data_IF_164334299214
#
_entry.id   IF_164334299214
#
_cell.length_a   1.000
_cell.length_b   1.000
_cell.length_c   1.000
_cell.angle_alpha   90.00
_cell.angle_beta   90.00
_cell.angle_gamma   90.00
#
_symmetry.space_group_name_H-M   'P 1'
#
loop_
_entity.id
_entity.type
_entity.pdbx_description
1 polymer ?
#
# COMPACT_ATOMS: atom_id res chain seq x y z
N UNK A 1 14.38 0.86 42.82
CA UNK A 1 13.06 1.75 42.15
C UNK A 1 13.28 1.71 40.80
N UNK A 2 14.63 2.10 40.29
CA UNK A 2 15.04 2.63 38.73
C UNK A 2 14.48 1.97 37.32
N UNK A 3 14.84 0.30 38.35
CA UNK A 3 14.36 -0.94 37.15
C UNK A 3 12.89 -0.90 36.71
N UNK A 4 12.18 -0.76 37.80
CA UNK A 4 10.63 -0.74 37.63
C UNK A 4 10.05 0.65 37.19
N UNK A 5 10.68 1.22 37.11
CA UNK A 5 10.30 2.78 36.32
C UNK A 5 10.39 2.88 34.75
N UNK A 6 12.03 1.85 34.32
CA UNK A 6 12.45 1.60 33.02
C UNK A 6 11.45 0.62 32.67
N UNK A 7 10.83 -0.42 32.93
CA UNK A 7 9.71 -1.38 32.66
C UNK A 7 8.26 -0.97 32.74
N UNK A 8 7.90 0.21 33.25
CA UNK A 8 7.08 0.76 32.87
C UNK A 8 6.98 2.07 31.80
N UNK A 9 7.97 2.59 31.87
CA UNK A 9 8.52 3.20 30.43
C UNK A 9 8.36 2.60 29.36
N UNK A 10 9.11 1.41 28.64
CA UNK A 10 9.09 0.18 28.09
C UNK A 10 7.45 0.24 27.30
N UNK A 11 6.88 -0.42 28.84
CA UNK A 11 5.20 -0.89 28.55
C UNK A 11 4.66 0.10 27.86
N UNK A 12 5.01 1.54 28.61
CA UNK A 12 4.30 2.87 27.73
C UNK A 12 4.61 2.94 26.37
N UNK A 13 5.42 3.03 26.09
CA UNK A 13 6.33 2.82 24.39
C UNK A 13 5.50 2.44 23.90
N UNK A 14 5.52 0.91 24.10
CA UNK A 14 4.97 -0.36 23.60
C UNK A 14 3.29 -0.44 23.06
N UNK A 15 2.81 0.77 24.49
CA UNK A 15 0.87 0.36 24.13
C UNK A 15 0.66 2.08 23.47
N UNK A 16 1.64 2.56 23.22
CA UNK A 16 0.98 4.03 21.98
C UNK A 16 1.32 3.55 20.66
N UNK A 17 0.48 3.78 19.99
CA UNK A 17 0.68 3.41 18.58
C UNK A 17 1.44 4.66 17.81
N UNK A 18 2.73 4.41 17.40
CA UNK A 18 3.61 5.35 16.45
C UNK A 18 2.71 5.24 15.40
N UNK A 19 3.24 6.66 15.29
CA UNK A 19 2.49 7.11 13.89
C UNK A 19 3.42 7.58 12.76
N UNK A 20 3.30 6.47 11.53
CA UNK A 20 4.62 6.85 10.82
C UNK A 20 3.77 8.03 9.30
N UNK A 21 4.46 8.80 9.34
CA UNK A 21 4.18 9.61 8.09
C UNK A 21 4.47 9.43 6.91
N UNK A 22 3.80 9.44 6.13
CA UNK A 22 4.72 9.05 4.68
C UNK A 22 4.00 9.93 3.44
N UNK A 23 4.42 10.36 2.87
CA UNK A 23 4.39 11.40 1.69
C UNK A 23 5.05 10.98 0.29
N UNK A 24 4.24 11.31 -0.72
CA UNK A 24 4.52 11.04 -2.23
C UNK A 24 3.74 12.38 -2.80
N UNK A 25 4.92 13.18 -3.40
CA UNK A 25 4.49 14.27 -4.21
C UNK A 25 5.33 13.69 -5.76
N UNK A 26 4.77 13.98 -6.60
CA UNK A 26 5.04 14.21 -7.61
C UNK A 26 4.53 15.73 -8.57
N UNK A 27 5.53 15.85 -9.01
CA UNK A 27 5.20 17.49 -9.41
C UNK A 27 6.72 17.57 -10.83
N UNK A 28 6.32 18.35 -11.80
CA UNK A 28 7.36 18.88 -12.64
C UNK A 28 8.49 17.65 -12.86
N UNK A 29 7.56 16.56 -13.46
CA UNK A 29 8.48 15.54 -14.02
C UNK A 29 9.09 14.54 -13.03
N UNK A 30 9.16 14.87 -11.73
CA UNK A 30 9.86 14.41 -10.68
C UNK A 30 9.07 13.59 -9.59
N UNK A 31 9.55 12.62 -8.81
CA UNK A 31 8.81 11.95 -7.89
C UNK A 31 9.95 12.08 -6.70
N UNK A 32 8.94 12.49 -5.59
CA UNK A 32 9.56 12.82 -4.22
C UNK A 32 9.10 12.13 -3.37
N UNK A 33 9.87 11.06 -2.57
CA UNK A 33 9.35 10.01 -1.55
C UNK A 33 9.52 10.80 -0.09
N UNK A 34 9.08 11.06 0.55
CA UNK A 34 9.51 11.08 2.47
C UNK A 34 8.69 10.33 3.47
N UNK A 35 9.78 10.05 4.23
CA UNK A 35 9.48 9.37 5.46
C UNK A 35 9.74 10.10 6.65
N UNK A 36 9.09 10.39 7.50
CA UNK A 36 9.42 11.32 8.53
C UNK A 36 9.95 12.85 8.23
N UNK A 37 9.05 13.14 7.02
CA UNK A 37 9.55 14.43 6.34
C UNK A 37 11.05 14.59 5.95
N UNK A 38 12.03 13.25 5.57
CA UNK A 38 13.09 12.85 5.33
C UNK A 38 12.70 12.25 3.80
N UNK A 39 13.35 13.01 2.68
CA UNK A 39 13.22 12.46 1.51
C UNK A 39 14.32 11.27 1.47
N UNK A 40 13.56 10.34 0.81
CA UNK A 40 14.64 8.92 0.41
C UNK A 40 14.94 9.30 -1.11
N UNK A 41 16.26 9.73 -1.19
CA UNK A 41 16.50 9.59 -2.54
C UNK A 41 17.56 8.21 -2.71
N UNK A 42 16.71 7.50 -3.92
CA UNK A 42 16.89 6.35 -4.89
C UNK A 42 18.38 6.47 -5.42
N UNK A 43 19.37 6.28 -4.81
CA UNK A 43 20.61 6.57 -5.54
C UNK A 43 21.12 5.22 -6.72
N UNK A 44 20.49 5.61 -8.39
CA UNK A 44 20.51 5.02 -9.40
C UNK A 44 21.93 3.89 -8.91
N UNK A 45 21.68 2.82 -8.55
CA UNK A 45 23.02 1.69 -8.88
C UNK A 45 23.01 1.32 -10.26
N UNK A 46 24.35 1.68 -10.82
CA UNK A 46 24.74 1.26 -12.01
C UNK A 46 24.53 -0.24 -12.01
N UNK A 47 23.42 -0.90 -12.21
CA UNK A 47 23.39 -2.03 -12.50
C UNK A 47 23.80 -2.50 -14.25
N UNK A 48 25.41 -3.43 -14.21
CA UNK A 48 26.02 -3.10 -15.36
C UNK A 48 24.43 -4.20 -16.49
N UNK A 49 24.59 -3.60 -17.68
CA UNK A 49 23.88 -3.57 -18.47
C UNK A 49 23.74 -5.67 -19.15
N UNK A 50 22.72 -5.99 -17.79
CA UNK A 50 22.77 -7.51 -18.08
C UNK A 50 21.09 -7.59 -18.75
N UNK A 51 21.59 -7.79 -20.08
CA UNK A 51 20.58 -7.76 -21.06
C UNK A 51 19.51 -8.91 -20.62
N UNK A 52 18.54 -9.41 -19.66
CA UNK A 52 17.75 -9.92 -19.07
C UNK A 52 16.63 -9.66 -20.02
N UNK A 53 16.46 -10.66 -21.25
CA UNK A 53 14.87 -10.48 -22.18
C UNK A 53 13.82 -10.82 -21.08
N UNK A 54 12.95 -10.18 -20.25
CA UNK A 54 12.00 -9.82 -19.31
C UNK A 54 10.92 -9.96 -20.58
N UNK A 55 10.41 -10.73 -20.65
CA UNK A 55 9.20 -10.89 -21.26
C UNK A 55 8.17 -10.48 -20.42
N UNK A 56 7.52 -9.75 -20.83
CA UNK A 56 6.22 -9.36 -19.87
C UNK A 56 5.33 -10.76 -19.43
N UNK A 57 5.11 -11.85 -20.28
CA UNK A 57 4.71 -12.99 -19.87
C UNK A 57 5.14 -13.50 -18.77
N UNK A 58 6.43 -13.06 -18.08
CA UNK A 58 6.59 -13.79 -16.78
C UNK A 58 5.97 -12.92 -15.63
N UNK A 59 6.12 -11.24 -15.47
CA UNK A 59 5.88 -10.51 -14.59
C UNK A 59 3.94 -10.67 -14.49
N UNK A 60 3.09 -11.34 -15.73
CA UNK A 60 1.60 -11.64 -15.35
C UNK A 60 1.55 -12.82 -14.85
N UNK A 61 2.48 -14.04 -14.89
CA UNK A 61 2.72 -14.81 -14.02
C UNK A 61 3.16 -14.99 -12.55
N UNK A 62 3.94 -14.22 -12.19
CA UNK A 62 4.73 -13.86 -10.53
C UNK A 62 3.22 -13.22 -9.84
N UNK A 63 2.13 -12.07 -10.91
CA UNK A 63 1.15 -11.80 -10.09
C UNK A 63 0.19 -12.46 -9.75
N UNK A 64 -0.20 -13.35 -10.94
CA UNK A 64 -0.81 -14.35 -10.88
C UNK A 64 -0.96 -15.50 -9.35
N UNK A 65 0.35 -16.04 -9.49
CA UNK A 65 0.76 -16.46 -7.98
C UNK A 65 0.52 -16.12 -7.23
N UNK A 66 1.15 -14.76 -7.06
CA UNK A 66 0.82 -14.15 -5.69
C UNK A 66 -0.75 -13.63 -5.12
N UNK A 67 -1.43 -13.58 -6.41
CA UNK A 67 -2.75 -13.10 -6.03
C UNK A 67 -3.67 -14.21 -5.49
N UNK A 68 -3.48 -15.06 -5.32
CA UNK A 68 -4.68 -16.08 -4.13
C UNK A 68 -3.95 -15.95 -2.52
N UNK A 69 -2.32 -15.43 -2.51
CA UNK A 69 -2.06 -15.29 -1.36
C UNK A 69 -2.34 -13.85 -1.10
N UNK A 70 -2.31 -13.04 -1.74
CA UNK A 70 -2.67 -11.54 -1.24
C UNK A 70 -4.38 -11.35 -1.36
N UNK A 71 -5.23 -12.00 -2.15
CA UNK A 71 -6.24 -12.48 -1.84
C UNK A 71 -7.16 -13.18 -0.49
N UNK A 72 -6.07 -14.42 -0.17
CA UNK A 72 -6.61 -14.68 1.41
C UNK A 72 -6.25 -13.42 2.39
N UNK A 73 -5.10 -13.24 2.06
CA UNK A 73 -4.49 -12.13 3.69
C UNK A 73 -5.39 -11.07 3.51
N UNK A 74 -5.92 -10.47 2.04
CA UNK A 74 -7.28 -9.37 2.22
C UNK A 74 -8.46 -9.62 2.85
N UNK A 75 -8.72 -11.00 2.75
CA UNK A 75 -9.68 -11.42 3.44
C UNK A 75 -9.78 -11.55 5.02
N UNK A 76 -8.94 -12.32 5.63
CA UNK A 76 -8.48 -12.24 6.96
C UNK A 76 -8.56 -11.14 7.44
N UNK A 77 -8.09 -9.93 7.05
CA UNK A 77 -7.20 -8.96 7.31
C UNK A 77 -8.96 -7.80 7.38
N UNK A 78 -9.94 -8.46 6.22
CA UNK A 78 -10.93 -7.13 5.86
C UNK A 78 -11.75 -7.01 7.75
N UNK A 79 -11.77 -8.13 7.91
CA UNK A 79 -12.78 -9.21 9.49
C UNK A 79 -12.09 -8.66 10.75
N UNK A 80 -10.80 -8.14 10.53
CA UNK A 80 -10.06 -8.17 11.83
C UNK A 80 -10.04 -6.56 12.31
N UNK A 81 -10.39 -6.65 13.88
CA UNK A 81 -10.40 -5.61 14.32
C UNK A 81 -8.75 -4.58 14.79
N UNK A 82 -8.28 -6.01 14.46
CA UNK A 82 -6.63 -4.94 15.07
C UNK A 82 -6.21 -4.43 13.93
N UNK A 83 -6.73 -4.23 12.73
CA UNK A 83 -6.28 -3.64 11.69
C UNK A 83 -5.41 -2.18 12.29
N UNK A 84 -4.34 -1.93 11.36
CA UNK A 84 -3.65 -0.52 11.48
C UNK A 84 -4.72 0.68 11.47
N UNK A 85 -4.40 1.66 12.05
CA UNK A 85 -5.25 2.76 11.76
C UNK A 85 -4.28 3.76 10.84
N UNK A 86 -5.43 3.99 9.22
CA UNK A 86 -4.88 5.22 8.57
C UNK A 86 -5.79 6.31 8.41
N UNK A 87 -4.87 7.52 8.15
CA UNK A 87 -5.02 8.99 7.71
C UNK A 87 -4.31 8.90 6.27
N UNK A 88 -5.52 9.13 5.47
CA UNK A 88 -5.08 9.13 4.22
C UNK A 88 -5.57 10.45 3.36
N UNK A 89 -4.85 11.06 2.67
CA UNK A 89 -5.05 12.39 2.01
C UNK A 89 -4.47 12.01 0.04
N UNK A 90 -5.14 12.26 -0.65
CA UNK A 90 -4.85 12.31 -1.59
C UNK A 90 -5.36 13.95 -2.51
N UNK A 91 -4.48 14.88 -3.33
CA UNK A 91 -4.62 16.02 -3.41
C UNK A 91 -3.98 15.38 -5.39
N UNK A 92 -4.96 16.17 -6.15
CA UNK A 92 -4.20 15.89 -7.42
C UNK A 92 -4.94 16.96 -8.39
N UNK A 93 -3.76 17.92 -8.81
CA UNK A 93 -3.50 19.11 -9.03
C UNK A 93 -3.52 18.51 -10.79
N UNK A 94 -4.37 18.81 -11.70
CA UNK A 94 -3.64 18.51 -13.41
C UNK A 94 -4.81 18.99 -14.20
N UNK A 95 -4.51 19.38 -15.10
CA UNK A 95 -4.68 20.08 -16.70
C UNK A 95 -3.87 19.25 -17.81
N UNK A 96 -5.23 19.33 -18.62
CA UNK A 96 -4.78 18.87 -20.39
C UNK A 96 -4.23 20.25 -21.22
N UNK A 97 -3.70 19.85 -22.48
CA UNK A 97 -4.10 21.16 -23.02
C UNK A 97 -5.06 21.29 -23.53
N UNK A 98 -6.31 20.23 -23.60
CA UNK A 98 -7.72 20.59 -24.29
C UNK A 98 -8.32 20.63 -22.68
N UNK A 99 -9.47 21.64 -22.69
CA UNK A 99 -10.30 21.35 -21.86
C UNK A 99 -11.42 20.73 -21.59
N UNK A 100 -11.47 20.17 -22.51
CA UNK A 100 -12.86 19.02 -22.46
C UNK A 100 -11.81 17.58 -22.05
N UNK A 101 -10.93 17.70 -22.87
CA UNK A 101 -10.13 16.02 -21.97
C UNK A 101 -9.76 16.35 -20.51
N UNK A 102 -9.47 17.38 -20.12
CA UNK A 102 -9.79 17.55 -18.60
C UNK A 102 -10.89 17.35 -17.87
N UNK A 103 -11.74 17.53 -18.58
CA UNK A 103 -13.42 17.91 -17.71
C UNK A 103 -13.54 16.30 -17.69
N UNK A 104 -13.50 15.82 -18.97
CA UNK A 104 -13.85 14.21 -18.89
C UNK A 104 -12.63 13.41 -17.80
N UNK A 105 -11.59 13.14 -17.79
CA UNK A 105 -10.76 13.04 -17.02
C UNK A 105 -10.92 13.30 -15.86
N UNK A 106 -11.68 14.83 -15.12
CA UNK A 106 -11.98 15.24 -13.85
C UNK A 106 -13.22 14.25 -13.35
N UNK A 107 -14.19 14.21 -14.27
CA UNK A 107 -15.32 13.40 -14.09
C UNK A 107 -15.27 11.93 -13.65
N UNK A 108 -14.21 11.32 -14.90
CA UNK A 108 -13.36 9.61 -14.58
C UNK A 108 -12.65 9.67 -12.87
N UNK A 109 -11.84 10.61 -12.90
CA UNK A 109 -10.92 10.69 -11.66
C UNK A 109 -11.98 10.83 -10.20
N UNK A 110 -12.68 11.52 -10.19
CA UNK A 110 -13.98 12.46 -8.83
C UNK A 110 -14.26 10.34 -8.85
N UNK A 111 -14.61 10.00 -9.54
CA UNK A 111 -15.41 8.52 -9.73
C UNK A 111 -14.66 7.41 -9.08
N UNK A 112 -13.84 7.39 -8.84
CA UNK A 112 -12.60 6.44 -8.41
C UNK A 112 -12.38 6.32 -6.75
N UNK A 113 -13.14 7.50 -6.13
CA UNK A 113 -12.59 8.29 -4.84
C UNK A 113 -13.65 7.31 -3.75
N UNK A 114 -14.48 6.68 -4.36
CA UNK A 114 -15.40 5.55 -3.37
C UNK A 114 -14.78 4.09 -3.64
N UNK A 115 -14.43 3.63 -4.71
CA UNK A 115 -13.40 2.49 -5.05
C UNK A 115 -11.96 2.40 -4.63
N UNK A 116 -11.34 3.78 -4.38
CA UNK A 116 -9.80 4.19 -3.78
C UNK A 116 -10.41 3.54 -2.16
N UNK A 117 -11.34 3.94 -1.18
CA UNK A 117 -11.56 4.03 0.12
C UNK A 117 -12.20 2.53 0.13
N UNK A 118 -13.04 2.27 -0.28
CA UNK A 118 -13.24 0.59 -0.31
C UNK A 118 -12.40 -0.28 -0.32
N UNK A 119 -10.98 -0.05 -1.16
CA UNK A 119 -9.99 -1.00 -1.40
C UNK A 119 -9.28 -0.74 -0.09
N UNK A 120 -8.58 0.57 0.24
CA UNK A 120 -7.91 0.62 1.06
C UNK A 120 -8.75 0.25 2.40
N UNK A 121 -9.86 0.28 2.74
CA UNK A 121 -10.37 0.09 3.97
C UNK A 121 -10.48 -1.70 4.01
N UNK A 122 -10.06 -2.22 3.20
CA UNK A 122 -10.03 -3.98 3.68
C UNK A 122 -8.77 -4.09 4.66
N UNK A 123 -7.18 -3.28 4.18
CA UNK A 123 -6.38 -3.48 4.43
C UNK A 123 -6.26 -2.91 6.10
N UNK A 124 -6.65 -1.34 6.62
CA UNK A 124 -6.81 -0.47 7.13
C UNK A 124 -8.11 0.29 7.56
N UNK A 125 -7.84 0.04 8.82
CA UNK A 125 -9.02 1.21 9.07
C UNK A 125 -8.68 2.67 9.27
N UNK A 126 -9.67 3.30 8.44
CA UNK A 126 -9.66 4.75 7.92
C UNK A 126 -9.95 5.80 9.01
N UNK A 127 -9.54 5.98 9.41
CA UNK A 127 -9.28 6.78 10.48
C UNK A 127 -9.89 8.45 9.48
N UNK A 128 -9.33 8.98 8.70
CA UNK A 128 -9.21 9.97 8.35
C UNK A 128 -9.27 9.79 6.77
N UNK A 129 -10.31 10.14 5.69
CA UNK A 129 -10.02 10.13 4.34
C UNK A 129 -10.44 11.60 3.42
N UNK A 130 -9.24 11.77 3.02
CA UNK A 130 -9.62 13.22 1.85
C UNK A 130 -9.01 13.00 0.67
N UNK A 131 -9.87 13.12 0.11
CA UNK A 131 -9.85 12.69 -1.61
C UNK A 131 -10.03 14.24 -2.43
N UNK A 132 -9.29 14.68 -3.06
CA UNK A 132 -9.32 16.36 -3.71
C UNK A 132 -8.89 16.16 -5.07
N UNK A 133 -9.43 16.75 -5.73
CA UNK A 133 -9.07 16.90 -7.77
C UNK A 133 -9.10 18.30 -7.90
N UNK A 134 -8.49 18.84 -8.39
CA UNK A 134 -8.61 20.62 -9.07
C UNK A 134 -8.40 20.47 -10.25
N UNK A 135 -8.76 20.49 -11.22
CA UNK A 135 -9.00 20.38 -12.41
C UNK A 135 -7.95 21.69 -12.77
N UNK A 136 -7.26 21.79 -14.10
CA UNK A 136 -7.02 23.14 -14.47
C UNK A 136 -6.91 23.15 -16.49
N UNK A 137 -7.83 24.24 -16.41
CA UNK A 137 -8.35 24.06 -17.93
C UNK A 137 -7.67 25.11 -18.79
N UNK A 138 -6.65 25.53 -17.99
CA UNK A 138 -5.81 26.79 -18.89
C UNK A 138 -4.22 25.90 -18.90
N UNK A 139 -3.98 25.33 -18.51
CA UNK A 139 -2.02 24.94 -18.68
C UNK A 139 -1.86 23.07 -18.36
N UNK A 140 -1.41 22.74 -19.28
CA UNK A 140 -1.16 21.12 -19.21
C UNK A 140 -0.17 21.11 -17.92
N UNK A 141 -0.59 20.22 -16.78
CA UNK A 141 0.44 20.53 -15.96
C UNK A 141 -0.32 18.65 -14.86
N UNK A 142 0.62 18.47 -14.21
CA UNK A 142 0.40 17.45 -13.18
C UNK A 142 0.92 17.41 -11.71
N UNK A 143 0.19 17.49 -11.07
CA UNK A 143 0.99 17.91 -9.27
C UNK A 143 0.07 16.86 -8.35
N UNK A 144 0.55 15.90 -7.94
CA UNK A 144 0.01 14.47 -7.43
C UNK A 144 0.88 14.98 -5.91
N UNK A 145 -0.07 14.85 -4.78
CA UNK A 145 0.41 14.92 -3.75
C UNK A 145 -0.74 13.75 -2.58
N UNK A 146 0.52 12.51 -1.99
CA UNK A 146 -0.43 12.03 -1.44
C UNK A 146 0.59 11.55 -0.03
N UNK A 147 -0.32 12.33 0.97
CA UNK A 147 0.04 12.53 2.63
C UNK A 147 -0.69 11.31 3.17
N UNK A 148 -0.11 10.06 3.72
CA UNK A 148 -0.47 9.44 4.39
C UNK A 148 -0.47 9.21 5.58
N UNK A 149 -0.36 8.78 7.15
CA UNK A 149 -0.23 8.06 8.20
C UNK A 149 -0.79 7.43 8.78
N UNK A 150 0.47 6.33 9.03
CA UNK A 150 0.05 4.85 9.26
C UNK A 150 0.49 5.20 11.17
N UNK A 151 -0.86 4.94 12.24
CA UNK A 151 -0.71 4.67 13.30
C UNK A 151 -0.20 2.90 13.59
N UNK A 152 0.54 2.67 13.56
CA UNK A 152 0.73 1.02 13.90
C UNK A 152 1.26 1.07 15.61
N UNK A 153 0.56 0.32 16.47
CA UNK A 153 1.01 -0.36 17.53
C UNK A 153 1.91 -2.06 17.56
N UNK A 154 2.62 -2.25 18.51
CA UNK A 154 3.49 -3.24 18.60
C UNK A 154 2.63 -4.54 18.31
N UNK A 155 1.19 -4.57 19.05
CA UNK A 155 0.60 -5.48 19.07
C UNK A 155 -0.09 -5.74 17.55
N UNK A 156 -0.94 -5.09 17.22
CA UNK A 156 -1.67 -5.05 16.47
C UNK A 156 -0.50 -5.50 15.23
N UNK A 157 0.74 -5.25 14.89
CA UNK A 157 2.02 -5.46 14.03
C UNK A 157 2.69 -6.63 13.96
N UNK A 158 2.19 -7.22 15.21
CA UNK A 158 3.00 -8.68 15.60
C UNK A 158 1.60 -9.23 15.33
N UNK A 159 0.79 -9.58 15.96
CA UNK A 159 -0.56 -9.75 14.90
C UNK A 159 -0.99 -10.40 13.28
N UNK A 160 -0.56 -9.26 12.47
CA UNK A 160 -0.96 -9.11 10.89
C UNK A 160 0.87 -9.66 10.44
N UNK A 161 1.53 -9.63 11.10
CA UNK A 161 2.93 -10.62 10.74
C UNK A 161 2.57 -11.92 11.05
N UNK A 162 2.17 -12.65 11.80
CA UNK A 162 1.82 -14.01 12.30
C UNK A 162 0.59 -14.29 11.57
N UNK A 163 -0.52 -13.50 11.64
CA UNK A 163 -1.48 -13.72 10.20
C UNK A 163 -1.13 -13.81 8.96
N UNK A 164 -0.32 -13.15 8.13
CA UNK A 164 0.15 -13.12 6.85
C UNK A 164 1.05 -14.36 6.59
N UNK A 165 2.10 -14.49 8.28
CA UNK A 165 2.84 -15.96 8.28
C UNK A 165 2.43 -17.16 8.34
N UNK A 166 1.20 -17.02 8.82
CA UNK A 166 -0.02 -18.19 8.93
C UNK A 166 -0.67 -18.81 7.05
N UNK A 167 -0.78 -17.64 6.56
CA UNK A 167 -1.40 -17.74 5.32
C UNK A 167 -0.70 -18.41 4.41
N UNK A 168 0.78 -17.81 3.93
CA UNK A 168 1.86 -17.94 3.41
C UNK A 168 2.19 -19.53 3.79
N UNK A 169 2.32 -19.89 5.55
CA UNK A 169 1.97 -21.64 5.22
C UNK A 169 1.52 -22.40 5.23
N UNK A 170 0.06 -21.71 4.73
CA UNK A 170 -1.06 -23.11 4.69
C UNK A 170 -1.17 -22.73 3.15
N UNK A 171 -0.85 -22.02 2.66
CA UNK A 171 -0.96 -21.82 0.88
C UNK A 171 0.52 -22.99 0.42
N UNK A 172 1.51 -23.09 0.89
CA UNK A 172 2.28 -23.96 0.94
C UNK A 172 1.87 -25.55 1.04
N UNK A 173 1.24 -25.67 2.44
CA UNK A 173 0.64 -26.78 2.43
C UNK A 173 -0.51 -26.95 1.35
N UNK A 174 -1.19 -26.56 1.10
CA UNK A 174 -2.26 -26.89 -0.51
C UNK A 174 -1.58 -26.88 -1.24
N UNK A 175 0.19 -26.19 -1.92
CA UNK A 175 0.44 -26.21 -2.69
C UNK A 175 0.60 -27.94 -3.07
N UNK A 176 1.71 -28.55 -1.75
CA UNK A 176 2.19 -29.83 -1.32
C UNK A 176 1.02 -30.66 -1.69
N UNK A 177 -0.05 -31.08 -0.59
CA UNK A 177 -1.39 -31.49 -0.94
C UNK A 177 -1.80 -32.54 -2.28
N UNK A 178 -1.69 -31.36 -3.65
CA UNK A 178 -1.96 -31.89 -4.50
C UNK A 178 -0.85 -31.99 -5.87
N UNK A 179 0.29 -32.09 -5.39
CA UNK A 179 0.74 -32.68 -5.60
C UNK A 179 1.19 -34.28 -5.54
N UNK A 180 0.83 -34.66 -4.28
CA UNK A 180 0.95 -35.78 -3.79
C UNK A 180 -0.50 -36.71 -4.86
N UNK A 181 -1.40 -36.19 -4.64
CA UNK A 181 -2.27 -36.72 -6.04
C UNK A 181 -2.42 -36.50 -7.16
N UNK A 182 -1.25 -36.40 -8.03
CA UNK A 182 -1.44 -36.46 -9.48
C UNK A 182 -2.34 -37.81 -9.97
N UNK A 183 -3.78 -37.13 -10.16
CA UNK A 183 -4.36 -38.49 -10.94
C UNK A 183 -4.15 -39.75 -11.23
N UNK A 184 -4.70 -40.42 -9.94
CA UNK A 184 -5.44 -41.72 -10.90
C UNK A 184 -6.56 -41.70 -11.29
N UNK A 185 -5.82 -41.35 -13.37
CA UNK A 185 -7.27 -41.29 -13.76
C UNK A 185 -6.70 -42.86 -15.20
N UNK A 186 -7.97 -43.84 -15.22
CA UNK A 186 -7.87 -44.74 -15.93
C UNK A 186 -8.03 -45.07 -16.80
#
# INVERSE_FOLDING_TARGET
MHIIIIILIIFIITLFPIPIPFKLHYYNNNLHIYIYEKEISFKKRVTKNIKHDIRSKDYFQILKDFYPLIKNVAIKLKNNPLKPRLIFNLYLNFGFEDAAKTAICFGFLNSLSPILYFSIGKFFHIKKYTFSIIPNFKSSKIDLCLKSILRISIVNTIYIVILILLVFLNNKKLKNTKILHPKEEL
#
